data_IF_714785342317
#
_entry.id   IF_714785342317
#
_cell.length_a   1.000
_cell.length_b   1.000
_cell.length_c   1.000
_cell.angle_alpha   90.00
_cell.angle_beta   90.00
_cell.angle_gamma   90.00
#
_symmetry.space_group_name_H-M   'P 1'
#
loop_
_entity.id
_entity.type
_entity.pdbx_description
1 polymer ?
#
# COMPACT_ATOMS: atom_id res chain seq x y z
N UNK A 1 -12.20 24.57 37.29
CA UNK A 1 -11.79 23.78 36.56
C UNK A 1 -13.18 24.25 35.18
N UNK A 2 -12.75 24.68 33.84
CA UNK A 2 -12.91 25.74 32.97
C UNK A 2 -13.30 24.70 32.04
N UNK A 3 -14.58 24.70 31.18
CA UNK A 3 -15.20 23.74 29.96
C UNK A 3 -14.58 24.41 28.88
N UNK A 4 -13.67 25.00 29.04
CA UNK A 4 -12.36 25.29 28.07
C UNK A 4 -11.05 24.74 28.06
N UNK A 5 -10.86 24.22 28.60
CA UNK A 5 -9.65 23.02 28.77
C UNK A 5 -10.35 21.65 28.76
N UNK A 6 -11.45 20.99 28.88
CA UNK A 6 -12.06 20.10 28.12
C UNK A 6 -11.89 19.82 26.97
N UNK A 7 -12.02 21.22 26.11
CA UNK A 7 -12.42 21.01 24.62
C UNK A 7 -10.83 21.51 24.08
N UNK A 8 -9.52 21.47 24.53
CA UNK A 8 -8.68 21.08 23.93
C UNK A 8 -7.90 20.32 24.08
N UNK A 9 -7.64 19.24 25.21
CA UNK A 9 -7.59 18.59 25.40
C UNK A 9 -8.20 16.76 24.18
N UNK A 10 -9.41 17.13 24.12
CA UNK A 10 -10.50 16.32 23.06
C UNK A 10 -9.86 16.71 21.66
N UNK A 11 -9.65 17.86 21.64
CA UNK A 11 -8.66 18.08 20.09
C UNK A 11 -7.54 17.58 20.15
N UNK A 12 -6.97 17.50 20.88
CA UNK A 12 -5.37 17.16 21.04
C UNK A 12 -5.22 15.83 20.62
N UNK A 13 -6.01 15.12 21.32
CA UNK A 13 -6.15 13.51 21.46
C UNK A 13 -6.63 13.30 19.78
N UNK A 14 -8.01 13.73 19.24
CA UNK A 14 -7.88 13.39 18.09
C UNK A 14 -7.04 13.93 17.02
N UNK A 15 -6.65 14.57 16.90
CA UNK A 15 -5.14 14.98 16.63
C UNK A 15 -3.92 13.66 15.85
N UNK A 16 -4.08 13.53 17.28
CA UNK A 16 -2.87 12.17 17.86
C UNK A 16 -3.34 10.71 16.76
N UNK A 17 -4.96 10.94 17.43
CA UNK A 17 -5.46 9.44 16.98
C UNK A 17 -5.36 9.84 15.01
N UNK A 18 -5.59 10.96 14.39
CA UNK A 18 -5.91 10.70 13.26
C UNK A 18 -4.56 10.91 12.51
N UNK A 19 -3.43 11.55 12.99
CA UNK A 19 -2.40 11.03 12.69
C UNK A 19 -1.41 9.64 12.87
N UNK A 20 -1.91 9.06 13.77
CA UNK A 20 -1.67 7.32 13.79
C UNK A 20 -2.45 6.98 12.76
N UNK A 21 -3.70 6.68 12.36
CA UNK A 21 -4.74 6.02 11.14
C UNK A 21 -4.07 6.19 10.18
N UNK A 22 -3.96 8.00 10.03
CA UNK A 22 -3.10 7.98 8.44
C UNK A 22 -1.67 7.69 7.76
N UNK A 23 -0.73 7.36 9.29
CA UNK A 23 0.31 6.71 9.01
C UNK A 23 -0.16 5.20 8.90
N UNK A 24 -0.85 4.87 9.37
CA UNK A 24 -1.44 2.91 9.60
C UNK A 24 -2.20 3.14 8.11
N UNK A 25 -3.17 3.78 7.68
CA UNK A 25 -4.16 3.31 6.51
C UNK A 25 -4.02 3.90 5.17
N UNK A 26 -3.14 4.92 5.30
CA UNK A 26 -2.25 6.17 4.58
C UNK A 26 -1.43 4.75 3.13
N UNK A 27 -0.52 4.08 3.91
CA UNK A 27 0.17 3.33 2.69
C UNK A 27 -0.31 2.52 2.22
N UNK A 28 -1.34 1.88 2.90
CA UNK A 28 -2.55 0.81 2.66
C UNK A 28 -3.17 1.13 1.24
N UNK A 29 -3.74 2.27 1.49
CA UNK A 29 -4.87 3.31 0.65
C UNK A 29 -3.48 3.22 -0.89
N UNK A 30 -2.61 3.99 -0.56
CA UNK A 30 -1.61 4.65 -1.93
C UNK A 30 -1.35 3.44 -2.55
N UNK A 31 -1.20 1.81 -2.01
CA UNK A 31 -1.21 1.01 -2.15
C UNK A 31 -2.10 0.19 -3.56
N UNK A 32 -3.50 0.27 -2.36
CA UNK A 32 -4.54 0.08 -3.00
C UNK A 32 -4.62 0.63 -4.61
N UNK A 33 -4.65 2.25 -4.51
CA UNK A 33 -4.80 2.53 -5.84
C UNK A 33 -3.72 2.68 -6.69
N UNK A 34 -2.12 2.33 -6.04
CA UNK A 34 -1.31 1.83 -7.41
C UNK A 34 -1.63 0.65 -7.74
N UNK A 35 -2.63 -0.12 -7.41
CA UNK A 35 -2.49 -2.21 -7.79
C UNK A 35 -3.60 -1.29 -8.62
N UNK A 36 -4.78 -1.11 -8.39
CA UNK A 36 -5.96 -0.63 -8.80
C UNK A 36 -5.96 0.27 -10.29
N UNK A 37 -5.09 1.04 -9.88
CA UNK A 37 -5.53 2.36 -11.31
C UNK A 37 -4.51 2.52 -11.97
N UNK A 38 -2.57 2.44 -11.23
CA UNK A 38 -1.84 2.96 -11.89
C UNK A 38 -1.64 1.67 -12.83
N UNK A 39 -1.59 0.68 -12.33
CA UNK A 39 -1.88 -0.85 -12.82
C UNK A 39 -2.08 -1.30 -14.40
N UNK A 40 -3.48 -1.15 -14.34
CA UNK A 40 -4.18 -1.05 -15.79
C UNK A 40 -3.76 0.09 -16.67
N UNK A 41 -3.88 1.12 -16.33
CA UNK A 41 -3.47 2.58 -16.86
C UNK A 41 -2.07 2.10 -17.34
N UNK A 42 -0.99 1.74 -16.89
CA UNK A 42 0.54 1.42 -17.39
C UNK A 42 0.07 0.17 -18.92
N UNK A 43 -0.44 -0.79 -18.20
CA UNK A 43 -0.71 -2.03 -18.86
C UNK A 43 -1.45 -1.51 -20.06
N UNK A 44 -2.54 -0.95 -20.32
CA UNK A 44 -3.60 -0.52 -21.65
C UNK A 44 -2.19 0.59 -22.25
N UNK A 45 -1.51 1.75 -21.60
CA UNK A 45 -0.29 2.32 -22.37
C UNK A 45 0.94 1.50 -22.85
N UNK A 46 0.97 0.42 -22.43
CA UNK A 46 1.82 -0.73 -22.92
C UNK A 46 1.33 -1.50 -24.04
N UNK A 47 -0.37 -1.23 -24.27
CA UNK A 47 -0.88 -2.54 -25.41
C UNK A 47 -0.90 -3.93 -24.84
N UNK A 48 -0.61 -3.90 -23.16
CA UNK A 48 -0.66 -5.26 -22.76
C UNK A 48 -2.46 -6.33 -22.95
N UNK A 49 -2.37 -7.40 -23.15
CA UNK A 49 -3.51 -8.03 -23.18
C UNK A 49 -3.79 -8.57 -21.84
N UNK A 50 -5.42 -8.13 -21.30
CA UNK A 50 -5.94 -8.13 -19.82
C UNK A 50 -6.53 -9.92 -20.14
N UNK A 51 -5.84 -10.57 -18.95
CA UNK A 51 -6.59 -11.87 -19.20
C UNK A 51 -7.13 -11.89 -17.63
N UNK A 52 -8.23 -12.40 -17.16
CA UNK A 52 -8.56 -12.56 -15.95
C UNK A 52 -9.08 -13.75 -15.64
N UNK A 53 -8.36 -14.46 -14.44
CA UNK A 53 -9.53 -15.94 -14.09
C UNK A 53 -10.09 -16.04 -13.41
N UNK A 54 -11.08 -15.95 -13.22
CA UNK A 54 -12.34 -16.85 -11.89
C UNK A 54 -12.67 -17.70 -11.32
N UNK A 55 -11.73 -18.58 -10.65
CA UNK A 55 -12.16 -19.88 -10.17
C UNK A 55 -12.72 -19.48 -8.53
N UNK A 56 -14.72 -19.72 -8.74
CA UNK A 56 -15.65 -19.65 -7.84
C UNK A 56 -15.91 -18.63 -7.17
N UNK A 57 -16.69 -18.11 -7.04
CA UNK A 57 -17.82 -17.33 -6.33
C UNK A 57 -16.90 -15.79 -5.56
N UNK A 58 -15.48 -15.74 -5.34
CA UNK A 58 -14.77 -14.73 -4.43
C UNK A 58 -13.70 -13.80 -5.18
N UNK A 59 -12.76 -14.61 -5.88
CA UNK A 59 -11.80 -13.77 -6.47
C UNK A 59 -11.62 -13.84 -7.47
N UNK A 60 -11.32 -13.06 -8.36
CA UNK A 60 -10.65 -12.47 -9.81
C UNK A 60 -9.23 -12.26 -9.75
N UNK A 61 -8.57 -13.59 -10.25
CA UNK A 61 -7.42 -13.04 -10.26
C UNK A 61 -6.86 -12.10 -11.82
N UNK A 62 -6.31 -10.95 -11.94
CA UNK A 62 -6.14 -10.35 -12.83
C UNK A 62 -4.83 -10.44 -13.02
N UNK A 63 -4.21 -10.46 -14.75
CA UNK A 63 -2.80 -10.77 -14.94
C UNK A 63 -2.94 -9.99 -16.44
N UNK A 64 -1.56 -9.37 -17.12
CA UNK A 64 -1.41 -9.31 -18.15
C UNK A 64 -0.37 -9.69 -19.29
N UNK A 65 -0.69 -9.96 -20.22
CA UNK A 65 0.64 -10.81 -21.27
C UNK A 65 0.94 -9.31 -22.15
N UNK A 66 2.06 -9.46 -22.70
CA UNK A 66 2.66 -8.42 -23.66
C UNK A 66 3.55 -9.27 -24.68
N UNK A 67 3.37 -8.14 -25.93
CA UNK A 67 4.54 -8.95 -27.01
C UNK A 67 5.93 -8.89 -26.75
N UNK A 68 6.18 -9.75 -27.35
CA UNK A 68 7.96 -9.89 -27.08
C UNK A 68 8.90 -8.70 -27.66
N UNK A 69 8.21 -8.09 -28.42
CA UNK A 69 9.34 -6.60 -28.84
C UNK A 69 9.00 -5.57 -27.11
N UNK A 70 7.66 -5.71 -26.50
CA UNK A 70 7.07 -5.00 -25.45
C UNK A 70 8.11 -5.56 -24.00
N UNK A 71 8.33 -6.60 -23.93
CA UNK A 71 8.91 -7.36 -23.07
C UNK A 71 10.27 -6.90 -22.82
N UNK A 72 11.27 -7.00 -24.43
CA UNK A 72 12.31 -6.76 -24.58
C UNK A 72 13.10 -5.29 -24.49
N UNK A 73 11.75 -4.31 -24.89
CA UNK A 73 12.07 -2.96 -24.36
C UNK A 73 11.59 -2.71 -22.54
N UNK A 74 10.99 -3.03 -21.82
CA UNK A 74 10.64 -2.56 -20.43
C UNK A 74 10.48 -4.21 -19.85
N UNK A 75 11.56 -4.92 -19.98
CA UNK A 75 11.94 -6.50 -19.38
C UNK A 75 11.38 -6.19 -17.39
N UNK A 76 11.36 -5.52 -16.71
CA UNK A 76 11.27 -4.51 -14.90
C UNK A 76 9.64 -4.39 -15.22
N UNK A 77 9.27 -4.07 -16.11
CA UNK A 77 7.78 -2.87 -16.02
C UNK A 77 6.90 -4.42 -16.62
N UNK A 78 6.81 -5.12 -17.65
CA UNK A 78 6.46 -6.22 -18.14
C UNK A 78 6.04 -7.45 -17.06
N UNK A 79 7.47 -7.72 -16.16
CA UNK A 79 7.63 -8.73 -15.21
C UNK A 79 6.46 -8.17 -13.99
N UNK A 80 6.42 -7.46 -13.74
CA UNK A 80 5.57 -6.86 -12.88
C UNK A 80 4.11 -6.59 -13.29
N UNK A 81 3.88 -6.42 -14.62
CA UNK A 81 2.55 -6.64 -14.87
C UNK A 81 1.92 -7.74 -14.99
N UNK A 82 3.06 -8.67 -15.60
CA UNK A 82 2.52 -10.16 -15.47
C UNK A 82 2.06 -10.82 -14.43
N UNK A 83 2.64 -10.28 -13.28
CA UNK A 83 2.74 -10.91 -11.87
C UNK A 83 0.60 -10.99 -11.27
N UNK A 84 0.31 -12.13 -10.70
CA UNK A 84 -1.23 -11.93 -10.37
C UNK A 84 -1.66 -10.38 -9.33
N UNK A 85 -2.45 -10.27 -9.22
CA UNK A 85 -2.89 -9.35 -8.38
C UNK A 85 -2.68 -9.32 -6.88
N UNK A 86 -3.19 -10.80 -7.00
CA UNK A 86 -2.67 -11.34 -5.32
C UNK A 86 -1.61 -10.93 -4.93
N UNK A 87 -0.80 -11.62 -6.15
CA UNK A 87 0.69 -11.19 -5.31
C UNK A 87 0.98 -9.89 -5.13
N UNK A 88 0.99 -8.85 -6.06
CA UNK A 88 0.80 -7.41 -5.73
C UNK A 88 0.59 -6.95 -4.23
N UNK A 89 -0.69 -7.37 -3.81
CA UNK A 89 -1.59 -7.43 -2.90
C UNK A 89 -0.55 -7.30 -1.59
N UNK A 90 0.15 -9.19 -1.60
CA UNK A 90 0.87 -9.24 -0.69
C UNK A 90 2.24 -8.44 -0.64
N UNK A 91 2.95 -8.17 -1.62
CA UNK A 91 3.70 -7.37 -1.45
C UNK A 91 3.91 -5.97 -1.13
N UNK A 92 2.44 -5.29 -1.39
CA UNK A 92 2.57 -4.04 -0.58
C UNK A 92 2.12 -3.96 0.92
N UNK A 93 1.70 -5.61 1.30
CA UNK A 93 0.87 -5.83 2.90
C UNK A 93 2.20 -5.57 3.18
N UNK A 94 3.67 -6.26 2.92
CA UNK A 94 4.70 -6.75 3.10
C UNK A 94 5.50 -5.39 3.57
N UNK A 95 5.49 -4.46 2.43
CA UNK A 95 6.39 -3.23 2.90
C UNK A 95 5.56 -2.04 3.46
N UNK A 96 4.01 -2.50 3.78
CA UNK A 96 3.17 -1.39 4.73
C UNK A 96 4.01 -2.09 6.25
N UNK A 97 4.02 -3.54 6.24
CA UNK A 97 4.06 -4.31 7.67
C UNK A 97 6.02 -4.06 7.84
N UNK A 98 6.77 -3.84 7.09
CA UNK A 98 8.07 -3.44 7.41
C UNK A 98 7.76 -1.52 7.55
N UNK A 99 7.34 -1.07 6.76
CA UNK A 99 7.45 0.37 7.37
C UNK A 99 6.93 0.56 9.28
N UNK A 100 5.87 -0.42 9.35
CA UNK A 100 4.86 -0.15 10.64
C UNK A 100 5.98 -0.91 12.05
N UNK A 101 6.92 -1.88 11.71
CA UNK A 101 8.09 -2.46 12.18
C UNK A 101 9.06 -1.57 12.23
N UNK A 102 9.80 -0.55 11.33
CA UNK A 102 10.22 0.45 11.35
C UNK A 102 10.26 1.30 12.29
N UNK A 103 8.93 2.00 12.29
CA UNK A 103 8.43 2.73 12.93
C UNK A 103 8.16 2.53 14.34
N UNK A 104 8.16 1.34 14.81
CA UNK A 104 7.66 1.00 15.97
C UNK A 104 9.35 0.71 16.55
N UNK A 105 10.55 0.17 16.29
CA UNK A 105 11.50 0.19 16.60
C UNK A 105 12.12 1.60 17.01
N UNK A 106 11.86 2.04 16.00
CA UNK A 106 12.54 3.57 16.09
C UNK A 106 11.41 4.72 17.94
N UNK A 107 10.58 4.63 17.53
CA UNK A 107 9.80 4.89 18.60
C UNK A 107 9.93 3.81 20.39
N UNK A 108 10.18 2.64 20.15
CA UNK A 108 10.69 1.76 20.94
C UNK A 108 11.84 2.21 21.33
N UNK A 109 13.23 2.43 20.61
CA UNK A 109 14.84 2.94 20.85
C UNK A 109 14.70 4.31 21.51
N UNK A 110 13.87 5.58 20.96
CA UNK A 110 13.53 6.76 21.63
C UNK A 110 13.23 6.78 23.27
N UNK A 111 12.33 5.43 23.25
CA UNK A 111 11.41 5.57 24.74
C UNK A 111 12.22 4.74 25.64
N UNK A 112 13.15 4.15 25.13
CA UNK A 112 14.60 3.50 25.77
C UNK A 112 15.49 4.36 26.25
N UNK A 113 15.88 5.38 25.22
CA UNK A 113 16.92 6.76 25.55
C UNK A 113 16.77 7.39 26.61
N UNK A 114 15.04 7.54 26.74
CA UNK A 114 14.86 8.36 27.79
C UNK A 114 14.84 7.97 29.10
N UNK A 115 15.09 6.43 29.43
CA UNK A 115 15.04 5.60 30.59
C UNK A 115 16.43 5.11 31.45
N UNK A 116 17.40 5.51 30.73
CA UNK A 116 18.46 5.24 30.61
C UNK A 116 19.13 6.57 30.66
#
# INVERSE_FOLDING_TARGET
MSTTDEGRERKSQRRLTLSFLVCMVGPLVVGVILNALVRPGIATALGGERHSHSSGVRSQDTWWSFDADTVRQHPVLTGFLEASDGLIAVWTLAVTAVILLLRWLIVVRMTRSRRA
#
